data_IF_489352925484
#
_entry.id   IF_489352925484
#
_cell.length_a   1.000
_cell.length_b   1.000
_cell.length_c   1.000
_cell.angle_alpha   90.00
_cell.angle_beta   90.00
_cell.angle_gamma   90.00
#
_symmetry.space_group_name_H-M   'P 1'
#
loop_
_entity.id
_entity.type
_entity.pdbx_description
1 polymer ?
#
# COMPACT_ATOMS: atom_id res chain seq x y z
N UNK A 1 -0.44 -3.02 -9.57
CA UNK A 1 0.64 -3.12 -8.94
C UNK A 1 1.50 -4.42 -9.70
N UNK A 2 3.47 -3.88 -9.92
CA UNK A 2 4.28 -4.36 -10.20
C UNK A 2 3.85 -5.86 -9.48
N UNK A 3 5.15 -7.42 -10.19
CA UNK A 3 5.12 -8.31 -9.54
C UNK A 3 6.17 -7.85 -8.16
N UNK A 4 6.08 -9.00 -7.35
CA UNK A 4 6.70 -8.83 -6.01
C UNK A 4 8.56 -9.33 -6.48
N UNK A 5 9.09 -8.38 -6.01
CA UNK A 5 10.53 -8.09 -6.40
C UNK A 5 11.63 -9.60 -5.93
N UNK A 6 12.18 -10.25 -6.62
CA UNK A 6 12.89 -11.51 -5.51
C UNK A 6 13.58 -10.92 -4.10
N UNK A 7 13.46 -12.16 -3.62
CA UNK A 7 14.16 -12.15 -2.22
C UNK A 7 15.58 -11.50 -2.24
N UNK A 8 16.46 -11.93 -3.22
CA UNK A 8 17.27 -10.76 -2.82
C UNK A 8 17.43 -9.57 -2.88
N UNK A 9 16.71 -9.33 -3.43
CA UNK A 9 16.36 -7.29 -3.66
C UNK A 9 15.46 -6.61 -2.52
N UNK A 10 15.44 -7.56 -1.25
CA UNK A 10 15.05 -6.90 -0.35
C UNK A 10 16.26 -6.06 0.38
N UNK A 11 15.46 -4.79 1.09
CA UNK A 11 16.46 -3.71 1.62
C UNK A 11 18.06 -4.32 2.30
N UNK A 12 18.95 -3.39 2.34
CA UNK A 12 20.37 -3.70 3.05
C UNK A 12 20.22 -4.09 4.34
N UNK A 13 19.51 -2.96 5.23
CA UNK A 13 18.74 -2.90 6.38
C UNK A 13 18.61 -4.53 7.12
N UNK A 14 17.58 -5.00 6.18
CA UNK A 14 17.07 -6.65 6.39
C UNK A 14 18.31 -7.31 6.41
N UNK A 15 19.30 -7.05 5.56
CA UNK A 15 20.40 -8.21 6.14
C UNK A 15 20.89 -8.14 6.77
N UNK A 16 21.00 -7.03 7.20
CA UNK A 16 21.53 -6.33 8.73
C UNK A 16 21.00 -6.83 10.13
N UNK A 17 19.94 -6.83 9.88
CA UNK A 17 19.12 -7.13 10.93
C UNK A 17 18.97 -8.54 11.56
N UNK A 18 19.23 -8.47 13.12
CA UNK A 18 19.25 -9.68 14.05
C UNK A 18 18.39 -11.00 13.65
N UNK A 19 17.38 -10.73 13.11
CA UNK A 19 16.47 -11.58 12.85
C UNK A 19 16.06 -12.22 11.18
N UNK A 20 17.23 -11.37 10.64
CA UNK A 20 16.86 -11.09 8.55
C UNK A 20 16.89 -12.68 8.18
N UNK A 21 17.19 -13.85 8.75
CA UNK A 21 16.18 -14.95 8.31
C UNK A 21 15.25 -15.07 8.63
N UNK A 22 14.58 -14.74 10.15
CA UNK A 22 12.92 -14.78 9.97
C UNK A 22 12.19 -13.89 9.32
N UNK A 23 12.49 -12.59 8.84
CA UNK A 23 12.53 -11.82 7.58
C UNK A 23 12.08 -12.37 6.22
N UNK A 24 13.44 -12.97 5.69
CA UNK A 24 13.33 -13.67 4.69
C UNK A 24 12.35 -14.51 4.44
N UNK A 25 12.28 -15.54 5.30
CA UNK A 25 11.46 -16.35 5.47
C UNK A 25 9.87 -16.40 5.44
N UNK A 26 9.52 -15.22 6.14
CA UNK A 26 8.39 -14.37 6.08
C UNK A 26 7.78 -13.91 4.59
N UNK A 27 8.71 -13.23 3.96
CA UNK A 27 9.33 -12.53 2.76
C UNK A 27 8.71 -13.70 1.75
N UNK A 28 9.59 -14.59 1.84
CA UNK A 28 9.53 -15.99 0.99
C UNK A 28 8.20 -16.91 0.90
N UNK A 29 7.27 -16.59 2.33
CA UNK A 29 6.04 -17.15 2.40
C UNK A 29 5.15 -16.41 0.99
N UNK A 30 5.46 -14.86 1.23
CA UNK A 30 4.74 -13.88 -0.01
C UNK A 30 4.84 -14.22 -1.36
N UNK A 31 6.00 -14.24 -1.61
CA UNK A 31 6.39 -15.04 -2.86
C UNK A 31 5.63 -16.27 -3.26
N UNK A 32 5.59 -17.16 -2.08
CA UNK A 32 4.85 -18.59 -2.56
C UNK A 32 3.20 -18.19 -2.90
N UNK A 33 2.92 -17.26 -1.53
CA UNK A 33 1.78 -17.10 -2.27
C UNK A 33 1.15 -16.06 -3.22
N UNK A 34 2.29 -14.90 -3.49
CA UNK A 34 2.24 -14.68 -5.36
C UNK A 34 1.88 -15.76 -6.65
N UNK A 35 2.52 -16.40 -6.07
CA UNK A 35 2.83 -17.61 -6.84
C UNK A 35 1.39 -18.54 -7.48
N UNK A 36 1.41 -18.95 -6.15
CA UNK A 36 0.10 -19.58 -5.77
C UNK A 36 -1.34 -18.77 -6.21
N UNK A 37 -1.64 -17.85 -6.42
CA UNK A 37 -2.43 -16.80 -6.55
C UNK A 37 -2.70 -16.46 -8.61
N UNK A 38 -1.13 -16.56 -8.92
CA UNK A 38 -1.08 -16.38 -10.55
C UNK A 38 -2.13 -17.39 -10.84
N UNK A 39 -1.37 -18.71 -10.36
CA UNK A 39 -1.97 -20.11 -10.99
C UNK A 39 -3.07 -19.64 -10.94
N UNK A 40 -4.18 -19.93 -9.81
CA UNK A 40 -5.68 -19.59 -10.08
C UNK A 40 -6.00 -18.37 -10.77
N UNK A 41 -5.36 -17.44 -10.93
CA UNK A 41 -5.66 -16.41 -12.19
C UNK A 41 -5.53 -16.94 -13.05
N UNK A 42 -4.18 -17.97 -13.73
CA UNK A 42 -4.66 -18.69 -14.76
C UNK A 42 -5.55 -19.54 -14.99
N UNK A 43 -6.27 -19.84 -13.97
CA UNK A 43 -6.99 -20.94 -14.05
C UNK A 43 -8.75 -20.29 -14.03
N UNK A 44 -8.58 -18.94 -14.00
CA UNK A 44 -9.81 -18.20 -14.05
C UNK A 44 -10.61 -18.05 -12.91
N UNK A 45 -9.79 -18.49 -11.87
CA UNK A 45 -10.53 -17.69 -10.70
C UNK A 45 -10.79 -16.53 -10.34
N UNK A 46 -10.98 -15.20 -10.78
CA UNK A 46 -11.50 -14.32 -10.27
C UNK A 46 -10.38 -13.68 -8.73
N UNK A 47 -9.25 -13.69 -8.71
CA UNK A 47 -8.83 -13.66 -7.55
C UNK A 47 -7.96 -12.02 -7.85
N UNK A 48 -8.28 -11.07 -8.30
CA UNK A 48 -7.58 -9.81 -8.28
C UNK A 48 -7.36 -9.02 -7.15
N UNK A 49 -8.69 -9.07 -6.06
CA UNK A 49 -8.37 -8.73 -4.97
C UNK A 49 -7.42 -9.69 -3.95
N UNK A 50 -7.15 -10.98 -4.13
CA UNK A 50 -6.49 -11.62 -3.36
C UNK A 50 -5.27 -11.03 -3.75
N UNK A 51 -4.76 -11.31 -5.25
CA UNK A 51 -3.50 -10.56 -5.70
C UNK A 51 -2.81 -9.06 -5.03
N UNK A 52 -3.97 -8.46 -5.10
CA UNK A 52 -3.67 -6.93 -4.24
C UNK A 52 -3.09 -7.17 -2.80
N UNK A 53 -3.71 -8.20 -2.01
CA UNK A 53 -3.57 -8.20 -0.77
C UNK A 53 -2.03 -8.85 -0.48
N UNK A 54 -1.66 -9.98 -1.17
CA UNK A 54 -0.52 -9.85 -1.25
C UNK A 54 0.69 -9.53 -1.30
N UNK A 55 0.47 -8.53 -2.40
CA UNK A 55 1.53 -7.56 -3.17
C UNK A 55 1.72 -6.79 -2.18
N UNK A 56 0.45 -6.29 -1.32
CA UNK A 56 0.49 -4.85 0.10
C UNK A 56 1.73 -5.86 1.11
N UNK A 57 0.99 -7.16 1.34
CA UNK A 57 2.33 -7.61 2.35
C UNK A 57 3.15 -8.04 1.86
N UNK A 58 3.83 -8.19 0.80
CA UNK A 58 5.24 -8.21 -0.07
C UNK A 58 5.91 -7.00 0.07
N UNK A 59 5.40 -5.31 -0.54
CA UNK A 59 6.10 -4.35 -0.53
C UNK A 59 6.04 -4.10 1.05
N UNK A 60 4.92 -4.38 2.15
CA UNK A 60 5.48 -3.77 3.21
C UNK A 60 6.77 -3.88 3.67
N UNK A 61 7.72 -5.26 3.24
CA UNK A 61 9.05 -5.63 3.86
C UNK A 61 9.96 -4.17 2.95
N UNK A 62 9.40 -3.96 2.02
CA UNK A 62 9.88 -2.87 1.17
C UNK A 62 10.56 -1.95 1.75
N UNK A 63 8.86 -0.99 2.46
CA UNK A 63 8.84 0.22 3.09
C UNK A 63 9.18 0.18 4.55
N UNK A 64 8.84 -0.99 5.85
CA UNK A 64 8.57 -0.87 6.73
C UNK A 64 9.76 -0.49 7.70
N UNK A 65 9.35 0.41 8.63
CA UNK A 65 10.39 1.06 9.40
C UNK A 65 10.93 -0.09 9.96
N UNK A 66 12.22 -0.10 10.32
CA UNK A 66 12.89 -1.01 10.46
C UNK A 66 12.50 -1.41 12.09
N UNK A 67 12.34 -0.52 13.20
CA UNK A 67 11.80 -0.42 14.45
C UNK A 67 10.50 -1.43 14.61
N UNK A 68 9.43 -2.02 13.62
CA UNK A 68 8.14 -2.41 13.89
C UNK A 68 7.84 -3.60 13.11
N UNK A 69 9.54 -4.40 12.28
CA UNK A 69 9.12 -5.23 11.64
C UNK A 69 8.97 -6.69 12.47
N UNK A 70 9.07 -6.69 13.34
CA UNK A 70 9.11 -8.17 13.98
C UNK A 70 7.98 -8.51 14.25
N UNK A 71 6.69 -7.89 14.97
CA UNK A 71 5.41 -7.92 14.73
C UNK A 71 5.10 -8.61 13.67
N UNK A 72 5.29 -7.78 12.60
CA UNK A 72 4.56 -8.30 11.22
C UNK A 72 4.88 -8.91 10.97
N UNK A 73 6.18 -9.67 10.90
CA UNK A 73 7.01 -10.90 10.59
C UNK A 73 6.77 -12.20 11.42
N UNK A 74 6.40 -11.61 12.71
CA UNK A 74 5.57 -12.40 13.54
C UNK A 74 4.50 -12.77 13.14
N UNK A 75 3.46 -12.11 13.07
CA UNK A 75 2.00 -12.34 12.21
C UNK A 75 2.16 -13.17 10.76
N UNK A 76 2.91 -12.82 10.10
CA UNK A 76 3.25 -13.82 8.85
C UNK A 76 3.67 -15.19 9.14
N UNK A 77 4.57 -14.92 10.16
CA UNK A 77 4.96 -16.52 10.20
C UNK A 77 3.93 -17.26 11.22
N UNK A 78 2.95 -17.26 11.93
CA UNK A 78 2.00 -17.26 12.87
C UNK A 78 1.27 -18.11 12.02
N UNK A 79 0.77 -17.56 10.50
CA UNK A 79 -0.50 -18.25 9.59
C UNK A 79 0.12 -19.52 8.80
N UNK A 80 1.65 -19.96 9.16
CA UNK A 80 1.78 -21.02 9.04
C UNK A 80 1.64 -21.11 7.23
N UNK A 81 1.94 -20.26 6.42
CA UNK A 81 2.07 -20.50 4.96
C UNK A 81 0.58 -20.70 4.39
N UNK A 82 -0.84 -20.65 5.11
CA UNK A 82 -1.91 -21.15 4.40
C UNK A 82 -2.80 -19.90 4.09
N UNK A 83 -2.80 -19.88 2.51
CA UNK A 83 -3.14 -18.61 1.51
C UNK A 83 -4.44 -18.14 2.52
N UNK A 84 -5.41 -18.62 3.13
CA UNK A 84 -6.39 -17.62 3.29
C UNK A 84 -5.97 -17.04 4.54
N UNK A 85 -5.41 -17.12 5.27
CA UNK A 85 -5.08 -16.75 6.68
C UNK A 85 -4.18 -15.35 5.97
N UNK A 86 -3.13 -15.64 5.06
CA UNK A 86 -2.73 -14.16 4.77
C UNK A 86 -3.13 -13.35 3.62
N UNK A 87 -4.07 -14.46 3.32
CA UNK A 87 -4.90 -12.96 2.64
C UNK A 87 -5.82 -12.48 3.23
N UNK A 88 -6.48 -13.00 4.58
CA UNK A 88 -7.41 -11.89 5.50
C UNK A 88 -6.12 -11.04 6.08
N UNK A 89 -4.90 -11.44 6.41
CA UNK A 89 -3.90 -10.52 6.67
C UNK A 89 -3.58 -9.21 5.95
N UNK A 90 -3.37 -9.79 4.78
CA UNK A 90 -3.42 -8.47 3.86
C UNK A 90 -4.73 -7.85 3.53
N UNK A 91 -5.71 -8.15 3.60
CA UNK A 91 -7.41 -7.64 3.74
C UNK A 91 -6.89 -6.90 5.09
N UNK A 92 -6.61 -6.64 6.18
CA UNK A 92 -6.41 -5.85 7.24
C UNK A 92 -5.62 -4.73 6.95
N UNK A 93 -4.11 -5.36 6.73
CA UNK A 93 -3.54 -4.13 6.09
C UNK A 93 -4.03 -3.19 5.11
N UNK A 94 -4.64 -3.71 4.01
CA UNK A 94 -5.47 -2.87 3.05
C UNK A 94 -6.23 -1.84 3.81
N UNK A 95 -7.28 -2.59 4.49
CA UNK A 95 -7.90 -1.63 5.17
C UNK A 95 -7.53 -0.31 6.15
N UNK A 96 -6.61 -0.70 6.59
CA UNK A 96 -5.45 0.25 7.39
C UNK A 96 -4.86 0.81 6.95
N UNK A 97 -3.97 0.62 5.93
CA UNK A 97 -3.41 1.94 5.24
C UNK A 97 -4.28 2.07 4.13
N UNK A 98 -4.44 1.57 3.09
CA UNK A 98 -5.50 2.11 1.83
C UNK A 98 -6.53 3.02 2.33
N UNK A 99 -7.38 1.86 3.12
CA UNK A 99 -8.67 2.59 3.34
C UNK A 99 -8.91 3.98 3.98
N UNK A 100 -8.09 3.95 5.39
CA UNK A 100 -7.79 5.36 6.03
C UNK A 100 -6.46 6.20 5.48
N UNK A 101 -6.08 6.10 4.64
CA UNK A 101 -5.56 7.30 3.68
C UNK A 101 -6.88 7.92 2.23
N UNK A 102 -7.64 7.19 2.06
CA UNK A 102 -8.58 7.19 1.26
C UNK A 102 -9.56 8.26 1.94
N UNK A 103 -9.87 7.66 3.24
CA UNK A 103 -10.71 8.60 3.78
C UNK A 103 -10.63 9.95 4.29
N UNK A 104 -9.19 9.87 4.17
CA UNK A 104 -8.92 11.37 4.48
C UNK A 104 -9.01 12.27 3.18
N UNK A 105 -8.81 11.69 2.15
CA UNK A 105 -8.71 12.39 0.96
C UNK A 105 -10.36 13.40 0.80
N UNK A 106 -11.13 13.12 2.10
CA UNK A 106 -12.20 13.85 1.93
C UNK A 106 -11.84 15.71 2.28
N UNK A 107 -12.14 16.76 1.51
CA UNK A 107 -11.75 18.02 2.14
C UNK A 107 -10.33 18.60 2.78
N UNK A 108 -9.75 19.25 1.85
CA UNK A 108 -8.59 19.94 1.88
C UNK A 108 -9.76 21.24 2.56
N UNK A 109 -9.41 21.64 3.98
CA UNK A 109 -10.88 22.60 4.62
C UNK A 109 -10.92 23.77 3.36
N UNK A 110 -11.94 24.52 3.57
CA UNK A 110 -11.93 25.39 2.10
C UNK A 110 -10.88 26.69 3.42
N UNK A 111 -9.83 27.07 2.63
CA UNK A 111 -9.07 28.14 3.31
C UNK A 111 -9.80 29.10 3.98
N UNK A 112 -10.36 29.05 5.43
CA UNK A 112 -11.06 30.10 6.11
C UNK A 112 -10.09 31.69 6.01
N UNK A 113 -10.81 32.90 4.99
CA UNK A 113 -10.42 34.00 4.96
C UNK A 113 -10.40 34.55 6.51
N UNK A 114 -10.36 34.74 7.50
CA UNK A 114 -9.85 34.40 8.23
C UNK A 114 -8.81 35.74 8.66
N UNK A 115 -8.93 37.17 9.19
CA UNK A 115 -7.68 37.81 9.04
C UNK A 115 -6.94 38.11 10.24
N UNK A 116 -6.86 37.06 11.20
CA UNK A 116 -6.63 37.17 12.74
C UNK A 116 -5.25 36.17 12.91
N UNK A 117 -4.44 36.00 11.83
CA UNK A 117 -3.30 35.09 11.99
C UNK A 117 -2.35 35.99 12.58
N UNK A 118 -2.53 36.47 13.70
CA UNK A 118 -1.09 37.08 14.47
C UNK A 118 -0.15 36.22 15.20
N UNK A 119 1.29 36.53 14.86
CA UNK A 119 2.67 35.93 14.92
C UNK A 119 2.65 34.61 15.31
N UNK A 120 3.39 33.77 14.15
CA UNK A 120 4.13 32.58 14.06
C UNK A 120 5.38 32.97 13.80
N UNK A 121 5.65 33.84 13.62
CA UNK A 121 7.17 34.10 13.07
C UNK A 121 8.24 33.83 14.61
N UNK A 122 7.68 34.80 15.55
CA UNK A 122 8.49 33.83 16.49
C UNK A 122 8.53 33.09 17.60
N UNK A 123 8.02 32.50 16.81
CA UNK A 123 8.18 30.54 17.61
C UNK A 123 9.17 30.36 16.52
N UNK A 124 8.96 30.52 15.70
CA UNK A 124 10.07 29.77 13.84
C UNK A 124 11.42 30.26 13.95
N UNK A 125 11.75 31.60 14.57
CA UNK A 125 12.75 31.71 15.16
C UNK A 125 13.42 31.13 16.26
N UNK A 126 13.27 30.39 17.06
CA UNK A 126 13.51 29.77 18.59
C UNK A 126 13.93 28.12 17.89
N UNK A 127 12.90 27.82 17.03
CA UNK A 127 12.81 26.12 16.53
C UNK A 127 14.09 26.34 15.78
N UNK A 128 14.65 27.07 14.79
CA UNK A 128 15.79 26.98 13.77
C UNK A 128 16.69 27.02 14.43
N UNK A 129 16.94 27.52 15.17
CA UNK A 129 18.69 27.30 16.21
C UNK A 129 18.45 25.78 16.87
N UNK A 130 17.62 25.19 17.27
CA UNK A 130 17.82 23.96 18.01
C UNK A 130 17.97 22.86 17.41
N UNK A 131 17.25 22.99 15.91
CA UNK A 131 16.98 21.30 14.98
C UNK A 131 18.27 21.54 13.46
N UNK A 132 19.14 20.73 13.53
CA UNK A 132 20.06 20.43 12.49
C UNK A 132 19.13 18.81 12.50
N UNK A 133 19.01 19.04 11.37
CA UNK A 133 18.45 17.45 10.64
C UNK A 133 16.90 16.78 10.78
N UNK A 134 15.72 17.60 11.24
CA UNK A 134 14.33 17.05 10.45
C UNK A 134 13.89 18.08 9.28
N UNK A 135 13.54 17.44 8.61
CA UNK A 135 12.73 18.44 7.50
C UNK A 135 11.94 19.21 7.78
N UNK A 136 12.42 20.61 7.53
CA UNK A 136 11.51 21.96 7.92
C UNK A 136 10.26 22.00 7.37
N UNK A 137 10.29 21.27 6.57
CA UNK A 137 8.84 22.07 5.87
C UNK A 137 7.74 20.73 5.37
N UNK A 138 6.56 21.31 5.99
CA UNK A 138 5.43 20.12 6.41
C UNK A 138 5.01 19.68 4.86
N UNK A 139 5.33 20.74 3.97
CA UNK A 139 5.22 20.11 2.12
C UNK A 139 6.27 18.89 2.37
N UNK A 140 7.16 19.20 2.32
CA UNK A 140 8.19 18.30 2.01
C UNK A 140 8.16 16.77 2.72
N UNK A 141 7.73 17.18 3.84
CA UNK A 141 7.73 15.84 4.86
C UNK A 141 6.26 15.10 3.84
N UNK A 142 5.33 15.72 3.58
CA UNK A 142 3.90 15.58 2.92
C UNK A 142 4.04 14.75 1.30
N UNK A 143 5.07 15.69 1.12
CA UNK A 143 5.80 15.11 -0.15
C UNK A 143 6.69 13.85 -0.16
N UNK A 144 7.60 13.87 0.72
CA UNK A 144 8.16 12.42 0.59
C UNK A 144 7.11 11.31 1.30
N UNK A 145 5.87 11.26 2.54
CA UNK A 145 5.23 10.55 2.40
C UNK A 145 4.43 10.07 1.23
N UNK A 146 3.88 11.21 0.66
CA UNK A 146 3.24 11.29 -0.65
C UNK A 146 3.52 10.42 -1.80
N UNK A 147 5.37 10.98 -2.06
CA UNK A 147 5.43 10.40 -3.26
C UNK A 147 6.24 8.55 -2.70
N UNK A 148 6.34 8.59 -1.75
CA UNK A 148 6.41 6.71 -1.57
C UNK A 148 5.32 6.04 -1.52
N UNK A 149 4.14 6.77 -1.11
CA UNK A 149 2.91 6.57 -1.15
C UNK A 149 2.03 6.07 -2.90
N UNK A 150 2.34 6.95 -3.38
CA UNK A 150 2.01 7.21 -4.84
C UNK A 150 2.71 6.44 -6.26
N UNK A 151 4.07 5.69 -5.39
CA UNK A 151 4.72 4.79 -6.45
C UNK A 151 3.60 3.55 -6.21
N UNK A 152 3.15 3.41 -5.05
CA UNK A 152 2.02 1.96 -4.67
C UNK A 152 0.99 2.56 -5.25
N UNK A 153 0.52 3.91 -5.32
CA UNK A 153 -0.70 4.16 -5.40
C UNK A 153 -1.44 4.47 -6.87
N UNK A 154 -0.21 5.27 -8.01
CA UNK A 154 -0.43 4.88 -9.08
C UNK A 154 -0.67 3.38 -9.53
N UNK A 155 0.06 2.51 -9.07
CA UNK A 155 -0.21 1.05 -9.37
C UNK A 155 -1.21 0.16 -9.20
N UNK A 156 -2.27 1.05 -8.25
CA UNK A 156 -4.08 1.11 -7.88
C UNK A 156 -4.88 2.13 -9.06
N UNK A 157 -4.36 3.06 -9.51
CA UNK A 157 -5.31 3.83 -10.38
C UNK A 157 -5.62 2.88 -12.03
N UNK A 158 -4.23 2.33 -12.34
CA UNK A 158 -4.47 1.63 -13.40
C UNK A 158 -5.11 0.33 -13.02
N UNK A 159 -5.29 0.12 -12.26
CA UNK A 159 -6.13 -1.35 -11.67
C UNK A 159 -7.43 -0.85 -11.72
N UNK A 160 -7.69 -0.03 -10.98
CA UNK A 160 -9.30 0.61 -10.63
C UNK A 160 -9.95 0.76 -11.73
N UNK A 161 -9.50 1.83 -12.95
CA UNK A 161 -10.11 2.16 -14.53
C UNK A 161 -10.41 0.85 -14.88
N UNK A 162 -9.87 -0.67 -14.87
CA UNK A 162 -10.15 -1.71 -15.91
C UNK A 162 -10.79 -2.54 -14.80
N UNK A 163 -11.28 -2.52 -13.40
CA UNK A 163 -12.31 -3.09 -12.68
C UNK A 163 -13.44 -2.47 -12.49
N UNK A 164 -13.49 -0.48 -12.58
CA UNK A 164 -14.78 -0.37 -12.78
C UNK A 164 -15.17 0.21 -14.35
N UNK A 165 -15.16 -0.55 -15.38
CA UNK A 165 -15.81 -1.14 -16.51
C UNK A 165 -16.93 0.43 -16.53
N UNK A 166 -17.19 1.19 -17.49
CA UNK A 166 -18.27 1.89 -17.95
C UNK A 166 -19.09 1.26 -17.99
N UNK A 167 -20.42 1.25 -17.18
CA UNK A 167 -21.78 1.30 -16.75
C UNK A 167 -22.15 2.17 -17.90
N UNK A 168 -22.66 1.51 -19.32
CA UNK A 168 -23.26 1.91 -20.13
C UNK A 168 -24.95 1.22 -20.68
N UNK A 169 -25.63 1.36 -19.88
CA UNK A 169 -27.01 0.72 -20.03
C UNK A 169 -27.23 1.43 -21.57
N UNK A 170 -27.46 0.13 -22.46
CA UNK A 170 -28.37 -0.09 -23.53
C UNK A 170 -29.32 -1.29 -23.60
N UNK A 171 -30.47 -0.69 -23.67
CA UNK A 171 -31.80 -1.82 -23.25
C UNK A 171 -31.82 -2.68 -24.51
N UNK A 172 -32.59 -3.70 -24.82
CA UNK A 172 -32.82 -4.55 -25.79
C UNK A 172 -32.86 -4.48 -26.97
N UNK A 173 -33.00 -5.05 -28.27
CA UNK A 173 -33.59 -5.21 -29.09
C UNK A 173 -33.86 -7.03 -29.61
N UNK A 174 -34.69 -7.23 -30.17
CA UNK A 174 -35.56 -8.21 -30.05
C UNK A 174 -35.67 -8.25 -31.83
N UNK A 175 -35.20 -9.07 -32.41
CA UNK A 175 -36.13 -9.54 -33.57
C UNK A 175 -34.99 -10.43 -34.58
N UNK A 176 -35.30 -12.00 -33.98
CA UNK A 176 -36.30 -12.35 -35.25
C UNK A 176 -35.59 -12.60 -36.61
N UNK A 177 -36.10 -14.11 -36.94
CA UNK A 177 -35.99 -14.80 -38.35
C UNK A 177 -34.81 -14.94 -39.16
N UNK A 178 -34.27 -16.12 -39.87
CA UNK A 178 -34.29 -17.01 -40.29
C UNK A 178 -33.62 -17.04 -41.86
N UNK A 179 -33.28 -18.38 -42.29
CA UNK A 179 -33.73 -19.94 -42.40
C UNK A 179 -32.20 -20.17 -42.66
#
# INVERSE_FOLDING_TARGET
>A
MPVLPPANTLPPWIRQHPQSHGIESAYNICLDLETWIQREVDLGTGMEKAMIHCRILGYLFHHFPSRDIEPFVGEIASTGGQPDELLKLGERFYAYFVKLLMSNKETTPVPSSHSSRLSVDNLADKIVDELKEAPQNHETAKKLVRTNLFTLLDSYHVLNMSLTGPDQRWLPVCRHQGL
#
